data_IF_574075623412
#
_entry.id   IF_574075623412
#
_cell.length_a   1.000
_cell.length_b   1.000
_cell.length_c   1.000
_cell.angle_alpha   90.00
_cell.angle_beta   90.00
_cell.angle_gamma   90.00
#
_symmetry.space_group_name_H-M   'P 1'
#
loop_
_entity.id
_entity.type
_entity.pdbx_description
1 polymer ?
#
# COMPACT_ATOMS: atom_id res chain seq x y z
N UNK A 1 -7.58 -36.44 55.26
CA UNK A 1 -7.74 -36.18 53.97
C UNK A 1 -7.64 -36.75 52.76
N UNK A 2 -6.79 -37.62 52.57
CA UNK A 2 -6.31 -38.57 51.47
C UNK A 2 -7.20 -39.72 50.48
N UNK A 3 -7.83 -40.45 51.70
CA UNK A 3 -8.87 -41.42 51.59
C UNK A 3 -9.73 -40.96 51.18
N UNK A 4 -10.34 -39.81 51.04
CA UNK A 4 -12.16 -39.48 50.75
C UNK A 4 -11.70 -39.00 49.13
N UNK A 5 -10.68 -38.25 48.62
CA UNK A 5 -10.12 -38.00 47.84
C UNK A 5 -10.19 -39.10 46.72
N UNK A 6 -9.45 -40.33 46.84
CA UNK A 6 -9.41 -41.47 46.30
C UNK A 6 -10.82 -42.38 46.02
N UNK A 7 -11.87 -42.49 47.27
CA UNK A 7 -12.82 -42.44 46.87
C UNK A 7 -13.62 -42.22 45.99
N UNK A 8 -13.84 -40.68 46.04
CA UNK A 8 -14.28 -39.61 44.96
C UNK A 8 -14.03 -40.33 43.75
N UNK A 9 -12.81 -40.08 43.72
CA UNK A 9 -12.01 -40.41 42.05
C UNK A 9 -12.30 -42.35 41.79
N UNK A 10 -12.44 -43.08 42.31
CA UNK A 10 -13.24 -44.57 42.06
C UNK A 10 -14.54 -44.80 41.72
N UNK A 11 -15.28 -43.64 42.21
CA UNK A 11 -16.85 -43.80 42.35
C UNK A 11 -16.91 -42.93 40.53
N UNK A 12 -16.16 -42.23 40.31
CA UNK A 12 -15.96 -41.26 38.60
C UNK A 12 -16.07 -41.75 37.91
N UNK A 13 -14.71 -42.64 38.48
CA UNK A 13 -14.50 -43.70 37.04
C UNK A 13 -15.44 -44.74 36.98
N UNK A 14 -15.86 -45.33 37.84
CA UNK A 14 -16.60 -46.39 37.60
C UNK A 14 -18.58 -45.94 37.43
N UNK A 15 -18.29 -44.61 37.39
CA UNK A 15 -19.62 -43.94 36.99
C UNK A 15 -19.45 -43.90 35.38
N UNK A 16 -18.06 -43.37 34.96
CA UNK A 16 -18.09 -43.23 33.79
C UNK A 16 -17.99 -44.71 32.77
N UNK A 17 -17.47 -45.53 33.72
CA UNK A 17 -17.34 -46.92 32.69
C UNK A 17 -18.78 -47.41 32.72
N UNK A 18 -19.64 -47.10 33.48
CA UNK A 18 -21.15 -47.70 33.53
C UNK A 18 -21.89 -47.20 32.36
N UNK A 19 -21.61 -45.72 32.36
CA UNK A 19 -21.96 -45.04 30.86
C UNK A 19 -21.52 -44.95 29.55
N UNK A 20 -20.09 -45.63 29.90
CA UNK A 20 -19.55 -46.10 28.29
C UNK A 20 -20.22 -47.54 28.10
N UNK A 21 -20.23 -48.12 28.85
CA UNK A 21 -20.22 -49.85 28.90
C UNK A 21 -22.15 -49.96 28.04
N UNK A 22 -23.21 -48.71 28.81
CA UNK A 22 -24.23 -48.50 28.17
C UNK A 22 -24.30 -47.91 27.08
N UNK A 23 -23.30 -47.40 26.70
CA UNK A 23 -23.48 -46.63 25.47
C UNK A 23 -22.86 -47.49 23.86
N UNK A 24 -22.08 -48.76 24.51
CA UNK A 24 -21.75 -49.87 23.61
C UNK A 24 -22.62 -51.01 23.37
N UNK A 25 -23.41 -51.18 24.95
CA UNK A 25 -24.37 -52.33 24.70
C UNK A 25 -25.65 -51.36 23.83
N UNK A 26 -26.14 -50.04 23.72
CA UNK A 26 -27.14 -49.78 22.84
C UNK A 26 -26.81 -49.32 21.42
N UNK A 27 -25.44 -49.18 20.85
CA UNK A 27 -25.05 -49.27 19.80
C UNK A 27 -24.97 -50.56 19.15
N UNK A 28 -24.26 -51.56 20.51
CA UNK A 28 -24.53 -53.36 19.44
C UNK A 28 -25.85 -53.68 19.23
N UNK A 29 -26.97 -52.94 20.28
CA UNK A 29 -28.01 -53.35 19.92
C UNK A 29 -28.52 -53.13 18.80
N UNK A 30 -28.80 -51.32 18.25
CA UNK A 30 -28.71 -50.79 16.87
C UNK A 30 -28.25 -51.35 16.17
N UNK A 31 -26.56 -51.73 16.07
CA UNK A 31 -26.25 -52.85 14.84
C UNK A 31 -26.55 -54.21 14.81
N UNK A 32 -27.06 -54.48 15.89
CA UNK A 32 -27.61 -56.00 15.60
C UNK A 32 -29.61 -55.55 15.25
N UNK A 33 -29.97 -54.63 15.32
CA UNK A 33 -31.01 -54.40 14.41
C UNK A 33 -31.19 -53.97 12.91
N UNK A 34 -30.05 -53.83 12.31
CA UNK A 34 -30.01 -53.04 11.27
C UNK A 34 -29.13 -54.28 10.71
N UNK A 35 -28.49 -55.28 11.16
CA UNK A 35 -28.16 -56.23 10.28
C UNK A 35 -28.92 -57.36 10.63
N UNK A 36 -30.21 -57.36 11.03
CA UNK A 36 -31.34 -58.22 11.18
C UNK A 36 -32.44 -57.52 10.66
N UNK A 37 -32.95 -56.69 10.28
CA UNK A 37 -33.09 -55.98 9.27
C UNK A 37 -32.84 -56.12 7.53
N UNK A 38 -31.24 -55.90 7.46
CA UNK A 38 -31.07 -56.53 6.42
C UNK A 38 -30.85 -58.02 5.93
N UNK A 39 -30.52 -58.98 6.73
CA UNK A 39 -31.48 -60.14 6.88
C UNK A 39 -32.74 -60.79 6.53
N UNK A 40 -33.28 -59.71 7.22
CA UNK A 40 -34.72 -60.18 6.25
C UNK A 40 -35.36 -59.67 5.44
N UNK A 41 -34.32 -58.51 4.36
CA UNK A 41 -34.75 -58.13 3.17
C UNK A 41 -34.24 -59.37 2.40
N UNK A 42 -33.15 -60.07 2.19
CA UNK A 42 -32.36 -60.97 2.21
C UNK A 42 -33.44 -62.52 2.43
N UNK A 43 -33.91 -62.71 3.57
CA UNK A 43 -34.74 -64.30 3.39
C UNK A 43 -36.05 -64.22 3.08
N UNK A 44 -36.68 -63.54 2.20
CA UNK A 44 -37.87 -63.07 1.97
C UNK A 44 -38.09 -63.24 0.65
N UNK A 45 -37.41 -63.76 -0.10
CA UNK A 45 -37.60 -63.42 -1.99
C UNK A 45 -37.32 -65.11 -2.29
N UNK A 46 -37.91 -65.94 -2.82
CA UNK A 46 -37.96 -67.01 -3.82
C UNK A 46 -37.74 -66.24 -5.00
N UNK A 47 -37.08 -66.95 -5.81
CA UNK A 47 -36.51 -67.18 -7.25
C UNK A 47 -37.06 -65.88 -8.26
N UNK A 48 -36.21 -64.84 -8.31
CA UNK A 48 -36.21 -64.33 -9.82
C UNK A 48 -34.75 -63.74 -9.91
N UNK A 49 -33.29 -64.29 -10.27
CA UNK A 49 -32.38 -64.22 -9.89
C UNK A 49 -31.55 -64.22 -11.48
N UNK A 50 -32.19 -64.16 -12.65
CA UNK A 50 -31.47 -64.65 -13.58
C UNK A 50 -32.11 -63.31 -14.90
N UNK A 51 -32.95 -62.45 -14.60
CA UNK A 51 -33.46 -61.31 -15.59
C UNK A 51 -32.80 -59.91 -15.32
N UNK A 52 -32.33 -59.78 -14.00
CA UNK A 52 -31.77 -58.80 -13.34
C UNK A 52 -30.28 -58.38 -13.35
N UNK A 53 -29.17 -59.51 -13.52
CA UNK A 53 -28.05 -59.88 -13.42
C UNK A 53 -27.40 -58.91 -14.98
N UNK A 54 -27.97 -59.14 -16.20
CA UNK A 54 -27.25 -58.58 -17.32
C UNK A 54 -27.66 -57.13 -17.45
N UNK A 55 -28.92 -56.49 -17.03
CA UNK A 55 -29.19 -54.91 -16.88
C UNK A 55 -28.39 -54.29 -15.81
N UNK A 56 -27.80 -54.57 -14.59
CA UNK A 56 -27.25 -54.70 -13.29
C UNK A 56 -25.97 -54.28 -13.46
N UNK A 57 -25.65 -55.25 -14.07
CA UNK A 57 -24.04 -54.81 -14.66
C UNK A 57 -23.49 -54.62 -15.53
N UNK A 58 -24.98 -54.31 -16.85
CA UNK A 58 -24.44 -52.94 -17.69
C UNK A 58 -24.55 -51.94 -16.75
N UNK A 59 -25.81 -51.42 -15.91
CA UNK A 59 -25.45 -50.07 -14.76
C UNK A 59 -24.79 -49.93 -14.46
N UNK A 60 -23.93 -51.23 -13.82
CA UNK A 60 -22.72 -51.05 -12.42
C UNK A 60 -21.52 -50.71 -13.50
N UNK A 61 -21.23 -51.53 -14.84
CA UNK A 61 -19.89 -50.42 -15.31
C UNK A 61 -20.39 -49.40 -16.03
N UNK A 62 -21.70 -49.22 -16.22
CA UNK A 62 -21.67 -47.64 -16.77
C UNK A 62 -21.42 -46.29 -15.62
N UNK A 63 -21.66 -47.19 -14.47
CA UNK A 63 -21.72 -46.47 -13.05
C UNK A 63 -20.02 -46.46 -12.51
N UNK A 64 -19.10 -47.23 -12.55
CA UNK A 64 -18.12 -46.84 -12.84
C UNK A 64 -17.12 -46.15 -13.43
N UNK A 65 -17.37 -46.30 -15.60
CA UNK A 65 -16.96 -45.49 -15.77
C UNK A 65 -17.32 -43.72 -15.93
N UNK A 66 -18.71 -43.78 -15.14
CA UNK A 66 -18.76 -42.11 -15.02
C UNK A 66 -18.51 -41.68 -13.67
N UNK A 67 -18.04 -42.96 -12.33
CA UNK A 67 -17.47 -42.84 -11.01
C UNK A 67 -15.79 -42.37 -11.94
N UNK A 68 -15.31 -42.98 -12.75
CA UNK A 68 -13.48 -43.07 -13.03
C UNK A 68 -13.33 -41.54 -13.26
N UNK A 69 -14.52 -41.26 -14.65
CA UNK A 69 -14.67 -39.80 -15.33
C UNK A 69 -14.69 -38.52 -14.28
N UNK A 70 -15.74 -38.59 -13.37
CA UNK A 70 -15.43 -37.68 -12.03
C UNK A 70 -14.80 -37.94 -11.51
N UNK A 71 -13.95 -38.41 -10.98
CA UNK A 71 -12.41 -38.74 -10.37
C UNK A 71 -11.55 -38.01 -11.14
N UNK A 72 -11.31 -38.66 -12.32
CA UNK A 72 -10.21 -37.53 -13.20
C UNK A 72 -10.57 -36.23 -13.31
N UNK A 73 -11.92 -35.78 -13.19
CA UNK A 73 -12.19 -34.59 -13.44
C UNK A 73 -12.32 -33.65 -12.43
N UNK A 74 -12.51 -34.40 -11.08
CA UNK A 74 -12.19 -34.01 -9.51
C UNK A 74 -10.50 -33.76 -9.44
N UNK A 75 -9.86 -34.55 -9.94
CA UNK A 75 -8.54 -34.45 -9.85
C UNK A 75 -7.68 -33.48 -10.59
N UNK A 76 -8.46 -33.35 -11.86
CA UNK A 76 -8.16 -31.71 -12.49
C UNK A 76 -8.66 -30.89 -11.82
N UNK A 77 -9.92 -30.34 -11.94
CA UNK A 77 -10.21 -29.14 -11.44
C UNK A 77 -9.50 -28.94 -9.55
N UNK A 78 -8.59 -29.64 -8.93
CA UNK A 78 -8.03 -29.64 -7.68
C UNK A 78 -6.80 -29.25 -8.03
N UNK A 79 -6.29 -29.74 -9.47
CA UNK A 79 -4.81 -28.90 -9.85
C UNK A 79 -5.02 -27.79 -10.06
N UNK A 80 -6.34 -27.58 -11.13
CA UNK A 80 -6.37 -26.16 -11.52
C UNK A 80 -6.89 -25.32 -10.33
N UNK A 81 -7.44 -25.32 -8.99
CA UNK A 81 -7.46 -24.80 -8.13
C UNK A 81 -6.72 -24.60 -7.18
N UNK A 82 -5.52 -25.57 -6.98
CA UNK A 82 -4.25 -25.76 -6.41
C UNK A 82 -3.17 -24.29 -7.27
N UNK A 83 -2.78 -24.53 -9.34
CA UNK A 83 -2.37 -23.59 -9.43
C UNK A 83 -3.10 -22.05 -9.31
N UNK A 84 -4.34 -21.69 -9.59
CA UNK A 84 -4.92 -20.57 -9.49
C UNK A 84 -4.68 -20.00 -7.57
N UNK A 85 -4.68 -20.82 -6.72
CA UNK A 85 -4.26 -20.24 -5.55
C UNK A 85 -2.81 -19.88 -5.41
N UNK A 86 -2.22 -20.39 -6.09
CA UNK A 86 -0.24 -20.40 -6.07
C UNK A 86 -0.18 -18.68 -7.25
N UNK A 87 -0.73 -18.79 -7.73
CA UNK A 87 -0.61 -17.70 -8.80
C UNK A 87 -1.02 -16.22 -7.79
N UNK A 88 -2.74 -16.30 -7.09
CA UNK A 88 -2.80 -15.57 -6.21
C UNK A 88 -2.11 -15.06 -4.98
N UNK A 89 -1.52 -16.02 -4.38
CA UNK A 89 -0.59 -16.30 -3.63
C UNK A 89 0.68 -15.41 -3.57
N UNK A 90 1.41 -15.70 -5.25
CA UNK A 90 2.20 -15.05 -5.57
C UNK A 90 1.74 -13.28 -5.80
N UNK A 91 0.65 -13.35 -6.61
CA UNK A 91 -0.32 -11.85 -7.04
C UNK A 91 -0.16 -10.72 -5.99
N UNK A 92 -0.45 -11.80 -4.81
CA UNK A 92 -0.74 -10.97 -3.37
C UNK A 92 0.83 -10.20 -3.14
N UNK A 93 1.65 -11.28 -3.15
CA UNK A 93 3.28 -11.21 -2.84
C UNK A 93 3.79 -9.65 -3.25
N UNK A 94 3.35 -9.85 -4.72
CA UNK A 94 3.53 -8.65 -5.58
C UNK A 94 3.04 -7.66 -5.30
N UNK A 95 1.82 -7.49 -4.89
CA UNK A 95 1.53 -6.37 -4.28
C UNK A 95 2.12 -6.32 -3.14
N UNK A 96 2.02 -6.79 -2.26
CA UNK A 96 2.20 -6.22 -1.26
C UNK A 96 3.92 -5.69 -1.11
N UNK A 97 4.62 -5.99 -2.04
CA UNK A 97 6.01 -5.45 -2.01
C UNK A 97 5.90 -3.89 -2.59
N UNK A 98 5.12 -4.10 -4.14
CA UNK A 98 4.47 -3.08 -4.43
C UNK A 98 3.82 -1.47 -4.36
N UNK A 99 3.54 -2.21 -2.48
CA UNK A 99 2.80 -1.04 -2.02
C UNK A 99 3.63 -0.70 -1.15
N UNK A 100 4.77 -1.25 -0.35
CA UNK A 100 5.73 -1.12 0.53
C UNK A 100 6.62 0.15 -0.11
N UNK A 101 7.16 -0.25 -1.83
CA UNK A 101 7.86 0.39 -2.96
C UNK A 101 7.27 2.24 -3.26
N UNK A 102 6.28 1.69 -3.05
CA UNK A 102 4.62 2.86 -3.13
C UNK A 102 5.08 3.75 -2.04
N UNK A 103 5.05 3.55 -0.90
CA UNK A 103 5.28 4.27 0.44
C UNK A 103 7.03 5.17 0.57
N UNK A 104 7.44 3.99 0.18
CA UNK A 104 9.15 4.52 -0.30
C UNK A 104 8.80 5.74 -1.13
N UNK A 105 8.44 5.45 -2.00
CA UNK A 105 8.54 6.82 -2.95
C UNK A 105 7.57 7.89 -2.90
N UNK A 106 6.58 7.85 -1.80
CA UNK A 106 5.82 8.49 -1.67
C UNK A 106 6.64 9.46 -0.50
N UNK A 107 7.01 8.69 0.77
CA UNK A 107 7.92 9.74 1.51
C UNK A 107 9.25 10.26 0.44
N UNK A 108 10.00 9.48 0.11
CA UNK A 108 11.26 10.34 -0.93
C UNK A 108 10.38 11.53 -1.71
N UNK A 109 8.84 11.45 -1.93
CA UNK A 109 8.85 12.55 -3.00
C UNK A 109 7.80 13.96 -1.97
N UNK A 110 7.85 13.32 -0.66
CA UNK A 110 7.21 14.56 0.42
C UNK A 110 8.44 15.20 0.75
N UNK A 111 9.63 14.77 0.80
CA UNK A 111 11.25 14.60 1.03
C UNK A 111 11.32 15.98 0.04
N UNK A 112 11.24 15.48 -1.19
CA UNK A 112 11.97 16.54 -2.19
C UNK A 112 10.47 17.76 -2.40
N UNK A 113 9.48 17.85 -2.27
CA UNK A 113 8.66 18.80 -2.06
C UNK A 113 8.80 19.62 -1.36
N UNK A 114 9.21 19.20 0.40
CA UNK A 114 9.67 19.88 1.72
C UNK A 114 11.08 20.41 1.27
N UNK A 115 11.89 20.27 0.39
CA UNK A 115 13.14 20.46 -0.06
C UNK A 115 12.85 22.15 -1.16
N UNK A 116 12.27 21.79 -1.78
CA UNK A 116 11.65 22.49 -2.96
C UNK A 116 11.01 23.40 -2.51
N UNK A 117 10.32 23.38 -1.24
CA UNK A 117 9.34 25.04 -0.40
C UNK A 117 11.00 25.50 0.38
N UNK A 118 11.46 24.59 0.85
CA UNK A 118 12.75 24.82 1.76
C UNK A 118 13.81 26.36 0.62
N UNK A 119 13.88 25.74 -0.55
CA UNK A 119 14.76 26.31 -1.44
C UNK A 119 13.84 27.21 -1.83
N UNK A 120 13.21 27.31 -2.30
CA UNK A 120 12.20 28.59 -2.70
C UNK A 120 12.10 29.52 -1.84
N UNK A 121 11.62 28.94 -0.57
CA UNK A 121 12.01 30.14 0.95
C UNK A 121 13.30 30.91 1.17
N UNK A 122 14.22 29.61 0.97
CA UNK A 122 15.59 30.45 1.28
C UNK A 122 15.75 31.34 0.44
N UNK A 123 15.86 31.11 -1.06
CA UNK A 123 16.16 31.55 -2.48
C UNK A 123 15.63 32.79 -2.68
N UNK A 124 14.19 33.17 -2.12
CA UNK A 124 13.49 34.42 -2.42
C UNK A 124 13.32 35.47 -1.03
N UNK A 125 13.82 34.80 0.14
CA UNK A 125 13.90 36.10 1.38
C UNK A 125 15.39 36.04 2.01
N UNK A 126 16.35 35.79 1.51
CA UNK A 126 17.40 36.23 2.26
C UNK A 126 18.68 36.61 1.55
N UNK A 127 19.04 37.03 -0.12
CA UNK A 127 19.73 37.44 -0.70
C UNK A 127 19.47 39.05 -1.39
N UNK A 128 18.25 39.48 -0.98
CA UNK A 128 17.88 40.22 -1.97
C UNK A 128 18.92 42.00 -1.00
N UNK A 129 18.19 42.02 -0.04
CA UNK A 129 18.68 42.56 0.90
C UNK A 129 20.06 42.82 1.82
N UNK A 130 20.66 41.29 1.23
CA UNK A 130 22.06 41.16 2.13
C UNK A 130 23.03 41.83 0.52
N UNK A 131 22.58 41.43 -0.39
CA UNK A 131 23.25 41.88 -1.59
C UNK A 131 23.41 43.31 -1.39
N UNK A 132 22.24 43.90 -1.09
CA UNK A 132 22.19 45.44 -1.35
C UNK A 132 23.00 45.84 -0.44
N UNK A 133 22.93 45.48 1.13
CA UNK A 133 23.87 45.90 2.01
C UNK A 133 25.09 45.60 1.80
N UNK A 134 25.78 44.49 1.59
CA UNK A 134 27.16 44.10 0.83
C UNK A 134 27.92 45.30 -0.33
N UNK A 135 26.64 45.71 -1.02
CA UNK A 135 27.28 46.56 -2.12
C UNK A 135 27.30 47.92 -1.65
N UNK A 136 26.68 48.22 -0.91
CA UNK A 136 26.72 49.60 0.43
C UNK A 136 27.95 49.87 0.52
N UNK A 137 28.16 49.11 1.46
CA UNK A 137 29.63 48.76 2.32
C UNK A 137 30.46 48.58 1.49
N UNK A 138 30.41 47.89 0.29
CA UNK A 138 31.38 48.10 -1.01
C UNK A 138 31.54 49.74 -1.27
N UNK A 139 30.72 50.26 -1.73
CA UNK A 139 30.49 51.45 -2.28
C UNK A 139 31.59 52.76 -1.09
N UNK A 140 30.79 52.69 0.10
CA UNK A 140 30.97 53.28 1.24
C UNK A 140 32.93 53.41 1.52
N UNK A 141 33.49 51.94 1.72
CA UNK A 141 34.00 51.59 1.84
C UNK A 141 35.45 51.37 1.26
N UNK A 142 35.56 50.86 0.18
CA UNK A 142 35.96 51.02 -0.84
C UNK A 142 36.36 51.89 -2.52
N UNK A 143 35.10 52.44 -2.18
CA UNK A 143 35.06 53.07 -3.63
C UNK A 143 35.13 54.87 -2.98
N UNK A 144 34.75 54.99 -1.65
CA UNK A 144 34.77 56.14 -0.66
C UNK A 144 33.62 57.22 -1.46
N UNK A 145 32.31 56.58 -1.87
CA UNK A 145 31.71 57.65 -2.18
C UNK A 145 30.74 58.00 -1.31
N UNK A 146 30.76 59.21 -1.36
CA UNK A 146 29.91 59.87 0.03
C UNK A 146 28.24 59.82 -0.42
N UNK A 147 27.97 60.24 -1.76
CA UNK A 147 26.42 59.61 -1.71
C UNK A 147 26.58 58.98 -3.60
N UNK A 148 25.75 57.68 -3.60
CA UNK A 148 25.61 57.13 -4.48
C UNK A 148 23.87 56.74 -4.51
N UNK A 149 23.48 55.88 -5.68
CA UNK A 149 21.74 55.44 -5.72
C UNK A 149 22.26 54.47 -6.23
N UNK A 150 21.49 53.33 -5.83
CA UNK A 150 21.16 51.69 -6.35
C UNK A 150 19.94 51.66 -7.51
N UNK A 151 19.72 51.88 -8.52
CA UNK A 151 18.76 51.61 -9.29
C UNK A 151 18.47 50.19 -9.64
N UNK A 152 17.15 49.63 -9.82
CA UNK A 152 16.45 48.58 -10.34
C UNK A 152 15.65 48.82 -11.52
N UNK A 153 16.14 47.90 -12.52
CA UNK A 153 15.05 48.03 -14.06
C UNK A 153 13.87 47.46 -13.73
N UNK A 154 12.87 47.96 -14.06
CA UNK A 154 11.33 47.41 -13.98
C UNK A 154 10.86 47.20 -15.71
N UNK A 155 11.39 46.22 -16.28
CA UNK A 155 11.54 45.68 -17.86
C UNK A 155 9.86 46.07 -18.22
N UNK A 156 8.80 45.07 -17.36
CA UNK A 156 7.94 45.49 -18.00
C UNK A 156 6.93 46.63 -17.37
N UNK A 157 7.12 47.50 -16.79
CA UNK A 157 6.79 48.90 -16.45
C UNK A 157 7.66 49.95 -17.05
N UNK A 158 8.87 49.65 -17.43
CA UNK A 158 9.98 50.84 -18.13
C UNK A 158 10.25 51.22 -17.24
N UNK A 159 10.86 51.46 -15.98
CA UNK A 159 10.88 52.45 -15.05
C UNK A 159 12.42 51.69 -14.01
N UNK A 160 13.13 52.63 -13.97
CA UNK A 160 14.28 52.35 -12.58
C UNK A 160 13.25 52.73 -11.56
N UNK A 161 13.61 51.69 -10.75
CA UNK A 161 13.36 51.79 -9.38
C UNK A 161 14.07 51.96 -8.49
N UNK A 162 13.91 53.17 -7.45
CA UNK A 162 15.33 53.31 -6.24
C UNK A 162 15.35 52.20 -5.19
N UNK A 163 16.65 51.11 -5.47
CA UNK A 163 16.38 50.05 -4.32
C UNK A 163 16.98 50.40 -3.04
N UNK A 164 18.66 51.51 -3.30
CA UNK A 164 18.87 51.64 -2.27
C UNK A 164 19.82 53.22 -2.61
N UNK A 165 20.39 53.81 -1.55
CA UNK A 165 21.78 54.85 -1.61
C UNK A 165 21.82 55.65 -0.24
N UNK A 166 22.85 56.53 -0.37
CA UNK A 166 22.83 57.82 0.56
C UNK A 166 23.15 58.83 -0.03
N UNK A 167 23.22 59.89 0.49
CA UNK A 167 22.81 61.49 -0.12
C UNK A 167 21.69 61.85 0.18
N UNK A 168 21.57 63.31 -0.41
CA UNK A 168 20.44 64.15 -0.78
C UNK A 168 20.00 64.19 -2.26
N UNK A 169 19.00 64.14 -2.56
CA UNK A 169 17.84 64.10 -2.14
C UNK A 169 17.34 62.46 -2.66
N UNK A 170 17.52 61.71 -2.26
CA UNK A 170 17.07 60.15 -1.92
C UNK A 170 15.74 60.34 -1.47
N UNK A 171 15.50 60.81 -0.79
CA UNK A 171 13.88 61.38 -0.24
C UNK A 171 12.73 61.73 -1.13
N UNK A 172 13.24 62.42 -2.76
CA UNK A 172 11.78 63.21 -3.39
C UNK A 172 11.24 62.11 -4.83
N UNK A 173 12.26 61.27 -4.65
CA UNK A 173 11.34 60.20 -6.21
C UNK A 173 12.23 59.29 -6.32
N UNK A 174 10.98 58.09 -5.73
CA UNK A 174 11.08 56.54 -5.79
C UNK A 174 11.92 55.83 -7.38
N UNK A 175 11.10 56.59 -8.42
CA UNK A 175 11.20 55.71 -9.48
C UNK A 175 11.34 56.78 -10.34
N UNK A 176 11.85 56.36 -12.03
CA UNK A 176 11.78 57.59 -12.88
C UNK A 176 11.96 56.63 -14.44
N UNK A 177 11.13 56.79 -14.89
CA UNK A 177 10.49 56.65 -16.69
C UNK A 177 12.21 55.60 -17.12
N UNK A 178 12.20 55.05 -18.36
CA UNK A 178 12.85 54.92 -18.96
C UNK A 178 13.12 55.85 -20.10
N UNK A 179 14.07 56.97 -20.53
CA UNK A 179 14.34 57.91 -21.24
C UNK A 179 15.49 58.25 -22.12
N UNK A 180 15.86 59.36 -22.71
CA UNK A 180 17.19 59.89 -23.34
C UNK A 180 17.80 60.35 -22.18
N UNK A 181 18.38 59.50 -21.00
CA UNK A 181 19.06 60.23 -19.96
C UNK A 181 20.27 58.99 -19.95
N UNK A 182 21.49 59.74 -19.40
CA UNK A 182 22.78 58.89 -19.23
C UNK A 182 22.74 57.76 -18.55
N UNK A 183 21.48 57.05 -17.63
CA UNK A 183 21.43 56.45 -16.56
C UNK A 183 20.57 55.45 -17.76
N UNK A 184 19.84 55.96 -18.45
CA UNK A 184 18.92 55.07 -19.25
C UNK A 184 19.53 54.61 -20.56
N UNK A 185 21.05 55.29 -21.04
CA UNK A 185 21.98 54.81 -21.91
C UNK A 185 22.63 53.61 -21.78
N UNK A 186 23.23 53.92 -20.43
CA UNK A 186 24.18 53.07 -19.49
C UNK A 186 23.33 52.03 -19.14
N UNK A 187 22.34 51.77 -18.68
CA UNK A 187 21.17 50.87 -18.88
C UNK A 187 21.13 49.93 -19.91
N UNK A 188 20.91 50.19 -20.89
CA UNK A 188 20.61 49.55 -22.48
C UNK A 188 22.07 49.17 -23.10
N UNK A 189 23.12 49.52 -22.85
CA UNK A 189 24.37 49.00 -23.46
C UNK A 189 25.48 48.35 -22.41
N UNK A 190 25.01 48.62 -21.00
CA UNK A 190 25.97 47.60 -20.10
C UNK A 190 27.47 48.58 -19.78
N UNK A 191 28.00 49.87 -20.79
CA UNK A 191 28.92 50.35 -20.90
C UNK A 191 28.74 51.23 -19.07
N UNK A 192 30.22 51.45 -18.96
CA UNK A 192 30.16 52.70 -18.18
C UNK A 192 30.49 54.19 -18.75
N UNK A 193 29.63 54.99 -18.00
CA UNK A 193 29.74 56.68 -18.46
C UNK A 193 30.05 57.22 -17.43
N UNK A 194 30.84 58.05 -18.11
CA UNK A 194 31.51 59.04 -16.86
C UNK A 194 31.09 60.48 -17.45
N UNK A 195 30.72 61.27 -16.88
CA UNK A 195 29.94 62.64 -17.09
C UNK A 195 31.34 63.68 -16.92
#
# INVERSE_FOLDING_TARGET
MADKSKQELIIKVLEETKIFTQKLLKENERLRLMVAGLKKVDSDQPSSERVKSEDMIGSMGSLEERFEFTIKENNRLQKELENIKHEITKADSESQDYYTRYLELEEQNETLANLYVTISRLHSTLQFNEVIEIIKEIIINLVGSESFIVLWLDEPAKQFQMIAGEGEPLNQQKAFPIGNTIISKAAQSGEIYIS
#
